data_IF_689035215804
#
_entry.id   IF_689035215804
#
_cell.length_a   1.000
_cell.length_b   1.000
_cell.length_c   1.000
_cell.angle_alpha   90.00
_cell.angle_beta   90.00
_cell.angle_gamma   90.00
#
_symmetry.space_group_name_H-M   'P 1'
#
loop_
_entity.id
_entity.type
_entity.pdbx_description
1 polymer ?
#
# COMPACT_ATOMS: atom_id res chain seq x y z
N UNK A 1 -28.88 3.77 -21.37
CA UNK A 1 -28.49 3.06 -20.12
C UNK A 1 -27.55 2.78 -19.21
N UNK A 2 -26.86 3.74 -18.26
CA UNK A 2 -25.42 3.66 -18.05
C UNK A 2 -25.24 3.06 -16.78
N UNK A 3 -24.79 1.53 -17.13
CA UNK A 3 -24.52 0.45 -16.08
C UNK A 3 -23.68 0.95 -15.39
N UNK A 4 -24.08 1.25 -14.21
CA UNK A 4 -22.71 1.96 -13.15
C UNK A 4 -22.10 0.84 -12.74
N UNK A 5 -20.99 0.13 -13.30
CA UNK A 5 -20.55 -0.96 -12.88
C UNK A 5 -19.13 -1.05 -11.49
N UNK A 6 -20.34 -0.29 -10.66
CA UNK A 6 -19.72 -0.34 -9.48
C UNK A 6 -19.16 -1.64 -8.68
N UNK A 7 -18.53 -2.06 -8.18
CA UNK A 7 -18.28 -3.27 -7.34
C UNK A 7 -19.33 -3.29 -5.68
N UNK A 8 -19.99 -3.96 -5.57
CA UNK A 8 -20.91 -4.21 -4.26
C UNK A 8 -20.26 -4.01 -2.93
N UNK A 9 -19.06 -4.79 -3.12
CA UNK A 9 -18.04 -5.46 -1.99
C UNK A 9 -16.60 -4.90 -2.38
N UNK A 10 -15.64 -4.00 -1.69
CA UNK A 10 -14.19 -4.60 -2.05
C UNK A 10 -13.81 -5.40 -1.81
N UNK A 11 -12.42 -5.77 -2.22
CA UNK A 11 -11.87 -7.08 -1.68
C UNK A 11 -11.54 -6.58 -0.24
N UNK A 12 -11.63 -7.72 0.42
CA UNK A 12 -11.70 -7.77 2.00
C UNK A 12 -12.49 -6.83 2.77
N UNK A 13 -13.78 -6.73 2.48
CA UNK A 13 -14.68 -5.91 2.73
C UNK A 13 -15.54 -7.05 4.13
N UNK A 14 -15.46 -6.69 5.54
CA UNK A 14 -15.75 -7.45 6.24
C UNK A 14 -16.01 -6.91 7.80
N UNK A 15 -17.56 -7.17 7.85
CA UNK A 15 -18.39 -6.10 9.22
C UNK A 15 -17.51 -6.85 10.69
N UNK A 16 -17.59 -6.07 11.52
CA UNK A 16 -17.66 -6.54 12.70
C UNK A 16 -18.69 -5.92 13.91
N UNK A 17 -18.75 -6.56 14.89
CA UNK A 17 -19.60 -6.43 15.98
C UNK A 17 -19.14 -5.38 16.77
N UNK A 18 -17.52 -5.07 16.76
CA UNK A 18 -17.44 -3.86 17.41
C UNK A 18 -16.68 -3.18 16.48
N UNK A 19 -16.47 -1.76 16.44
CA UNK A 19 -16.03 -0.35 15.48
C UNK A 19 -14.18 -0.36 16.01
N UNK A 20 -13.68 -0.09 15.01
CA UNK A 20 -12.38 0.22 14.93
C UNK A 20 -12.25 1.53 14.27
N UNK A 21 -11.32 2.43 14.89
CA UNK A 21 -10.83 3.85 14.52
C UNK A 21 -9.65 3.82 13.97
N UNK A 22 -9.33 4.45 13.19
CA UNK A 22 -7.67 4.70 12.34
C UNK A 22 -6.94 5.53 12.76
N UNK A 23 -5.33 5.58 13.31
CA UNK A 23 -4.96 7.14 12.94
C UNK A 23 -4.90 7.42 11.51
N UNK A 24 -4.35 8.88 11.23
CA UNK A 24 -3.22 8.56 9.99
C UNK A 24 -1.98 8.34 10.11
N UNK A 25 -2.03 7.70 9.19
CA UNK A 25 -0.85 6.88 8.27
C UNK A 25 0.83 7.85 8.66
N UNK A 26 1.86 7.48 9.11
CA UNK A 26 3.04 7.66 9.14
C UNK A 26 3.69 7.01 8.38
N UNK A 27 4.69 7.74 7.88
CA UNK A 27 5.73 7.08 6.95
C UNK A 27 7.49 7.70 8.26
N UNK A 28 7.90 6.76 7.82
CA UNK A 28 9.28 6.86 8.56
C UNK A 28 10.36 8.02 7.77
N UNK A 29 10.22 7.90 6.55
CA UNK A 29 10.77 8.43 5.59
C UNK A 29 9.67 8.86 4.33
N UNK A 30 9.76 10.05 3.73
CA UNK A 30 9.31 10.31 2.35
C UNK A 30 10.19 10.10 1.30
N UNK A 31 11.05 9.62 1.03
CA UNK A 31 12.15 9.60 0.02
C UNK A 31 12.76 7.89 0.38
N UNK A 32 12.97 7.31 -0.88
CA UNK A 32 13.66 5.89 -0.80
C UNK A 32 14.44 6.14 -2.51
N UNK A 33 15.93 6.17 -1.67
CA UNK A 33 17.10 6.58 -3.13
C UNK A 33 17.64 5.18 -2.96
N UNK A 34 17.60 3.72 -2.48
CA UNK A 34 18.47 2.70 -2.92
C UNK A 34 17.50 1.83 -2.90
N UNK A 35 17.56 0.78 -3.79
CA UNK A 35 17.40 -0.44 -3.67
C UNK A 35 17.22 -1.54 -2.35
N UNK A 36 17.97 -0.92 -1.27
CA UNK A 36 17.73 -2.40 -0.43
C UNK A 36 17.44 -1.11 0.93
N UNK A 37 16.34 0.26 0.47
CA UNK A 37 15.79 1.15 1.53
C UNK A 37 14.43 0.38 1.71
N UNK A 38 14.34 0.42 3.16
CA UNK A 38 12.86 -0.14 3.51
C UNK A 38 12.14 1.36 4.16
N UNK A 39 11.12 1.02 3.57
CA UNK A 39 9.64 2.08 4.65
C UNK A 39 9.16 1.92 4.98
N UNK A 40 8.74 2.58 6.34
CA UNK A 40 7.93 2.32 6.85
C UNK A 40 6.74 2.98 6.79
N UNK A 41 5.54 2.45 7.05
CA UNK A 41 4.45 2.42 6.94
C UNK A 41 3.17 2.47 8.46
N UNK A 42 3.21 3.13 9.10
CA UNK A 42 2.50 3.01 10.49
C UNK A 42 1.06 3.97 11.25
N UNK A 43 0.62 3.14 11.81
CA UNK A 43 -0.75 3.51 11.65
C UNK A 43 -1.87 3.07 13.23
N UNK A 44 -1.89 3.62 14.06
CA UNK A 44 -2.76 3.51 15.37
C UNK A 44 -4.09 2.92 14.98
N UNK A 45 -4.13 1.23 15.42
CA UNK A 45 -5.94 1.12 15.26
C UNK A 45 -5.99 0.99 17.01
N UNK A 46 -7.48 1.80 16.90
CA UNK A 46 -8.11 1.55 18.36
C UNK A 46 -9.54 1.04 18.41
N UNK A 47 -9.91 -0.16 19.39
CA UNK A 47 -11.07 -0.83 19.09
C UNK A 47 -11.96 0.27 20.19
N UNK A 48 -12.87 0.92 19.18
CA UNK A 48 -13.80 2.22 19.76
C UNK A 48 -15.43 1.25 20.21
N UNK A 49 -15.63 0.15 20.13
CA UNK A 49 -16.75 -0.56 20.52
C UNK A 49 -16.57 -1.59 21.85
N UNK A 50 -17.87 -1.81 22.14
CA UNK A 50 -18.12 -2.27 23.71
C UNK A 50 -17.32 -3.87 24.09
N UNK A 51 -17.19 -4.76 22.76
CA UNK A 51 -16.24 -5.74 22.86
C UNK A 51 -15.27 -5.91 22.13
N UNK A 52 -14.42 -6.95 22.76
CA UNK A 52 -13.16 -7.39 22.19
C UNK A 52 -13.13 -8.01 20.80
N UNK A 53 -12.66 -7.57 19.84
CA UNK A 53 -12.52 -8.25 17.94
C UNK A 53 -11.53 -8.16 18.07
N UNK A 54 -11.39 -8.87 16.43
CA UNK A 54 -10.45 -9.25 15.60
C UNK A 54 -10.50 -8.12 14.30
N UNK A 55 -9.47 -7.64 14.00
CA UNK A 55 -9.41 -6.45 12.80
C UNK A 55 -8.41 -6.95 11.87
N UNK A 56 -8.39 -6.48 10.66
CA UNK A 56 -7.56 -6.94 9.32
C UNK A 56 -6.72 -5.77 8.91
N UNK A 57 -5.90 -5.61 9.16
CA UNK A 57 -5.94 -4.16 9.06
C UNK A 57 -4.65 -4.26 7.46
N UNK A 58 -4.96 -3.90 6.45
CA UNK A 58 -4.48 -3.92 4.97
C UNK A 58 -4.09 -2.71 4.24
N UNK A 59 -2.45 -3.25 3.77
CA UNK A 59 -1.50 -1.74 4.02
C UNK A 59 -1.98 -2.23 1.84
N UNK A 60 -2.58 -1.14 1.04
CA UNK A 60 -2.46 -1.27 -0.61
C UNK A 60 -1.26 -0.35 -0.49
N UNK A 61 -0.53 -0.92 -2.04
CA UNK A 61 0.11 0.19 -2.84
C UNK A 61 -0.48 0.71 -4.12
N UNK A 62 -0.35 1.93 -4.33
CA UNK A 62 -1.04 2.84 -5.97
C UNK A 62 0.37 3.38 -5.85
N UNK A 63 0.72 3.48 -7.73
CA UNK A 63 1.55 4.19 -8.33
C UNK A 63 0.72 4.93 -9.63
N UNK A 64 0.56 6.09 -8.77
CA UNK A 64 -0.49 7.13 -9.89
C UNK A 64 0.24 6.92 -11.28
N UNK A 65 1.61 7.22 -11.25
CA UNK A 65 2.11 7.39 -12.48
C UNK A 65 2.94 6.31 -13.17
N UNK A 66 2.90 5.63 -14.36
CA UNK A 66 3.57 4.82 -14.84
C UNK A 66 4.24 4.62 -15.97
N UNK A 67 5.37 4.75 -16.53
CA UNK A 67 6.08 4.40 -17.82
C UNK A 67 5.45 3.34 -18.50
N UNK A 68 5.86 2.23 -18.11
CA UNK A 68 5.13 0.49 -18.54
C UNK A 68 3.49 0.28 -18.21
N UNK A 69 2.88 0.01 -18.72
CA UNK A 69 1.50 -0.34 -18.97
C UNK A 69 1.18 -1.43 -18.01
N UNK A 70 0.36 -1.84 -16.78
CA UNK A 70 0.17 -2.60 -15.93
C UNK A 70 -1.17 -2.55 -15.63
N UNK A 71 -2.24 -3.71 -15.56
CA UNK A 71 -2.86 -3.31 -15.06
C UNK A 71 -3.35 -2.88 -13.60
N UNK A 72 -2.60 -3.44 -12.68
CA UNK A 72 -2.96 -2.92 -11.06
C UNK A 72 -2.64 -1.31 -10.91
N UNK A 73 -3.98 -0.99 -10.39
CA UNK A 73 -4.27 0.78 -10.46
C UNK A 73 -4.02 0.45 -8.70
N UNK A 74 -4.68 -0.23 -7.40
CA UNK A 74 -4.50 -0.72 -6.23
C UNK A 74 -4.03 -2.10 -5.65
N UNK A 75 -3.00 -2.27 -5.65
CA UNK A 75 -2.55 -3.69 -4.77
C UNK A 75 -2.80 -3.45 -3.35
N UNK A 76 -2.55 -5.11 -2.80
CA UNK A 76 -2.73 -5.40 -1.43
C UNK A 76 -1.04 -6.08 -1.51
N UNK A 77 -0.76 -5.81 -0.49
CA UNK A 77 1.04 -5.68 -0.28
C UNK A 77 1.20 -6.35 1.10
N UNK A 78 0.52 -6.38 2.21
CA UNK A 78 1.10 -6.51 3.28
C UNK A 78 -0.71 -6.77 4.06
N UNK A 79 -0.95 -7.37 4.85
CA UNK A 79 -2.17 -7.26 6.14
C UNK A 79 -1.45 -7.85 6.89
N UNK A 80 -2.14 -7.14 8.60
CA UNK A 80 -1.96 -8.41 9.81
C UNK A 80 -3.39 -7.93 10.53
N UNK A 81 -3.86 -9.83 10.83
CA UNK A 81 -4.72 -9.13 11.79
C UNK A 81 -4.54 -9.31 13.18
N UNK A 82 -5.13 -8.19 14.01
CA UNK A 82 -5.00 -8.17 15.36
C UNK A 82 -6.47 -8.52 16.03
N UNK A 83 -6.10 -8.87 17.25
CA UNK A 83 -7.22 -8.97 18.33
C UNK A 83 -7.16 -7.59 19.19
N UNK A 84 -8.02 -6.65 19.87
CA UNK A 84 -7.91 -6.06 20.23
C UNK A 84 -9.27 -6.00 21.62
N UNK A 85 -8.85 -5.68 22.91
CA UNK A 85 -10.10 -5.27 23.43
C UNK A 85 -11.08 -3.81 23.33
N UNK A 86 -11.99 -3.88 24.14
CA UNK A 86 -12.92 -2.80 23.82
C UNK A 86 -11.79 -2.14 25.03
N UNK A 87 -11.56 -0.56 23.90
CA UNK A 87 -10.64 0.83 24.19
C UNK A 87 -9.33 0.50 24.12
N UNK A 88 -8.78 -0.69 23.53
CA UNK A 88 -7.48 -1.27 23.50
C UNK A 88 -7.11 0.01 22.35
N UNK A 89 -5.74 0.03 22.04
CA UNK A 89 -4.81 0.44 20.75
C UNK A 89 -3.46 0.04 20.48
N UNK A 90 -3.41 -0.08 19.41
CA UNK A 90 -2.40 -0.80 18.87
C UNK A 90 -1.62 -0.43 18.15
N UNK A 91 -0.14 0.12 17.68
CA UNK A 91 0.55 0.54 16.55
C UNK A 91 0.75 -0.68 15.49
N UNK A 92 0.49 -0.50 14.33
CA UNK A 92 0.65 -1.47 13.52
C UNK A 92 1.53 -1.02 12.46
N UNK A 93 3.15 -1.46 12.39
CA UNK A 93 3.64 -1.06 11.34
C UNK A 93 4.02 -2.43 10.46
N UNK A 94 4.36 -1.88 8.95
CA UNK A 94 4.29 -2.42 7.93
C UNK A 94 5.96 -1.64 7.25
N UNK A 95 6.96 -2.83 6.98
CA UNK A 95 7.74 -2.25 6.35
C UNK A 95 7.98 -2.77 4.67
N UNK A 96 8.03 -1.67 3.65
CA UNK A 96 7.71 -2.18 2.65
C UNK A 96 9.28 -2.07 1.96
N UNK A 97 9.36 -2.88 0.98
CA UNK A 97 10.74 -2.98 0.45
C UNK A 97 10.56 -3.07 -1.34
N UNK A 98 11.69 -3.48 -2.08
CA UNK A 98 11.80 -3.21 -3.37
C UNK A 98 10.99 -4.56 -4.19
N UNK A 99 10.24 -5.49 -2.90
CA UNK A 99 9.38 -6.47 -3.57
C UNK A 99 8.33 -5.86 -3.47
N UNK A 100 8.17 -5.35 -2.51
CA UNK A 100 6.49 -4.70 -2.39
C UNK A 100 6.37 -3.84 -3.80
N UNK A 101 7.17 -2.50 -4.17
CA UNK A 101 6.42 -1.39 -4.83
C UNK A 101 7.58 -2.36 -6.13
N UNK A 102 8.27 -2.74 -6.37
CA UNK A 102 8.80 -3.75 -8.10
C UNK A 102 7.96 -4.25 -8.87
N UNK A 103 7.87 -4.29 -9.63
CA UNK A 103 7.28 -4.43 -11.15
C UNK A 103 8.16 -5.48 -11.90
N UNK A 104 7.43 -6.51 -12.27
CA UNK A 104 8.11 -7.15 -13.70
C UNK A 104 7.71 -6.96 -14.92
N UNK A 105 8.99 -6.42 -15.54
CA UNK A 105 8.63 -6.18 -16.85
C UNK A 105 8.24 -7.18 -17.88
N UNK A 106 6.98 -7.23 -18.50
CA UNK A 106 6.62 -8.32 -19.48
C UNK A 106 7.43 -8.64 -20.85
N UNK A 107 8.27 -9.61 -20.74
CA UNK A 107 9.45 -9.62 -21.97
C UNK A 107 9.34 -11.36 -22.30
N UNK A 108 8.78 -11.55 -23.82
CA UNK A 108 8.81 -12.51 -24.25
C UNK A 108 10.24 -13.26 -24.27
N UNK A 109 10.74 -13.88 -23.83
CA UNK A 109 12.08 -15.39 -23.87
C UNK A 109 12.65 -14.90 -23.91
N UNK A 110 13.39 -13.91 -22.77
CA UNK A 110 14.47 -13.36 -21.94
C UNK A 110 14.00 -12.87 -20.40
N UNK A 111 13.17 -13.88 -19.77
CA UNK A 111 13.22 -13.66 -17.89
C UNK A 111 12.15 -13.07 -18.03
N UNK A 112 12.38 -12.77 -16.64
CA UNK A 112 10.83 -11.46 -15.88
C UNK A 112 12.18 -11.01 -14.94
N UNK A 113 12.46 -9.86 -15.47
CA UNK A 113 13.22 -8.77 -15.02
C UNK A 113 12.18 -7.98 -14.34
N UNK A 114 12.37 -7.75 -12.96
CA UNK A 114 12.17 -7.44 -11.32
C UNK A 114 12.25 -5.41 -11.67
N UNK A 115 11.67 -4.81 -12.52
CA UNK A 115 11.84 -3.12 -12.33
C UNK A 115 11.52 -2.31 -11.33
N UNK A 116 11.75 -0.55 -11.28
CA UNK A 116 11.29 -0.37 -10.29
C UNK A 116 11.62 1.08 -10.84
N UNK A 117 10.28 2.23 -11.20
CA UNK A 117 10.16 3.49 -11.77
C UNK A 117 10.46 4.76 -10.79
N UNK A 118 11.27 5.51 -10.93
CA UNK A 118 11.37 6.48 -10.46
C UNK A 118 10.17 7.50 -10.38
N UNK A 119 8.98 7.56 -9.17
CA UNK A 119 7.81 7.88 -9.08
C UNK A 119 7.11 8.17 -8.07
N UNK A 120 6.27 9.28 -7.95
CA UNK A 120 5.40 8.82 -6.47
C UNK A 120 4.52 7.66 -6.55
N UNK A 121 4.53 7.66 -4.93
CA UNK A 121 3.70 5.75 -4.44
C UNK A 121 2.98 7.01 -3.34
N UNK A 122 1.83 5.72 -3.36
CA UNK A 122 0.70 6.07 -2.01
C UNK A 122 0.69 4.91 -1.84
N UNK A 123 0.71 5.07 -0.21
CA UNK A 123 0.36 3.53 0.62
C UNK A 123 -0.81 4.45 0.96
N UNK A 124 -2.25 3.14 1.39
CA UNK A 124 -3.46 3.50 1.39
C UNK A 124 -3.43 2.23 2.18
N UNK A 125 -4.57 2.84 3.73
CA UNK A 125 -5.21 1.48 4.68
C UNK A 125 -6.04 1.49 4.67
N UNK A 126 -7.09 0.09 4.20
CA UNK A 126 -8.06 -0.44 4.13
C UNK A 126 -8.45 -0.47 2.55
N UNK A 127 -9.47 -1.46 1.89
CA UNK A 127 -9.88 -1.55 0.83
C UNK A 127 -10.57 -0.94 0.45
N UNK A 128 -11.52 0.17 1.25
CA UNK A 128 -12.68 1.59 0.97
C UNK A 128 -11.75 2.39 1.08
N UNK A 129 -10.42 2.47 1.17
CA UNK A 129 -10.34 4.11 1.38
C UNK A 129 -9.43 4.17 0.13
N UNK A 130 -10.50 5.35 -0.05
CA UNK A 130 -9.76 6.33 -1.49
C UNK A 130 -8.75 7.47 -1.10
N UNK A 131 -7.90 7.09 -2.29
CA UNK A 131 -6.85 8.53 -2.22
C UNK A 131 -7.07 9.21 -3.72
N UNK A 132 -7.35 10.45 -3.55
CA UNK A 132 -7.44 11.17 -4.90
C UNK A 132 -5.76 11.53 -5.14
N UNK A 133 -5.19 10.59 -5.79
CA UNK A 133 -4.11 10.78 -5.77
C UNK A 133 -3.59 11.56 -7.27
N UNK A 134 -5.13 11.76 -8.26
CA UNK A 134 -4.36 12.80 -9.23
C UNK A 134 -4.58 14.19 -9.13
N UNK A 135 -5.27 14.68 -7.91
CA UNK A 135 -5.59 15.68 -7.39
C UNK A 135 -5.04 16.41 -6.08
N UNK A 136 -5.53 16.02 -4.94
CA UNK A 136 -4.92 15.98 -3.05
C UNK A 136 -5.33 14.94 -2.66
N UNK A 137 -4.43 14.47 -1.92
CA UNK A 137 -4.35 13.53 -1.39
C UNK A 137 -4.87 14.28 0.34
N UNK A 138 -6.00 14.12 0.87
CA UNK A 138 -6.74 14.55 2.16
C UNK A 138 -6.67 13.52 3.16
N UNK A 139 -7.05 12.29 2.31
CA UNK A 139 -7.61 11.11 3.62
C UNK A 139 -6.57 10.62 4.06
N UNK A 140 -6.73 11.03 5.76
CA UNK A 140 -5.74 10.38 6.24
C UNK A 140 -5.21 9.12 6.80
N UNK A 141 -5.55 8.30 5.60
CA UNK A 141 -5.37 6.81 5.35
C UNK A 141 -4.79 6.79 4.27
N UNK A 142 -4.18 7.85 4.08
CA UNK A 142 -3.50 7.86 2.70
C UNK A 142 -2.08 8.48 3.36
N UNK A 143 -0.70 7.62 2.51
CA UNK A 143 0.29 8.58 2.71
C UNK A 143 1.28 8.36 1.94
N UNK A 144 1.79 9.67 0.77
CA UNK A 144 3.03 9.64 -0.28
C UNK A 144 4.03 9.84 0.46
N UNK A 145 4.82 8.95 -0.71
CA UNK A 145 6.30 8.43 -0.49
C UNK A 145 6.84 8.63 -2.06
N UNK A 146 8.59 9.07 -2.33
CA UNK A 146 8.84 9.07 -3.62
C UNK A 146 10.08 7.91 -3.60
N UNK A 147 9.99 7.62 -4.94
CA UNK A 147 11.20 6.79 -5.24
C UNK A 147 11.91 7.39 -6.16
N UNK A 148 13.21 7.84 -5.69
CA UNK A 148 14.63 8.27 -6.31
C UNK A 148 15.20 7.62 -6.28
N UNK A 149 15.70 6.88 -7.32
CA UNK A 149 16.61 5.79 -7.21
C UNK A 149 17.82 6.50 -8.61
N UNK A 150 17.65 7.74 -8.85
CA UNK A 150 18.68 8.73 -10.13
C UNK A 150 20.56 8.82 -9.15
N UNK A 151 20.23 8.87 -7.40
CA UNK A 151 21.99 9.16 -7.28
C UNK A 151 22.02 7.24 -7.21
N UNK A 152 22.05 6.51 -7.84
CA UNK A 152 22.26 4.94 -7.93
C UNK A 152 21.74 4.21 -9.37
N UNK A 153 22.15 4.17 -10.37
CA UNK A 153 21.87 3.90 -11.45
C UNK A 153 20.46 3.44 -12.34
N UNK A 154 20.58 4.19 -13.67
CA UNK A 154 19.39 3.96 -14.13
C UNK A 154 19.03 2.31 -14.27
N UNK A 155 17.35 2.01 -13.88
CA UNK A 155 16.58 0.88 -14.26
C UNK A 155 17.35 -0.11 -13.37
N UNK A 156 17.40 -0.56 -12.19
CA UNK A 156 17.78 -1.63 -11.16
C UNK A 156 16.81 -2.92 -11.62
N UNK A 157 17.94 -3.56 -12.75
CA UNK A 157 17.32 -4.76 -13.45
C UNK A 157 17.91 -6.25 -12.02
N UNK A 158 17.07 -5.92 -10.90
CA UNK A 158 16.82 -6.76 -10.10
C UNK A 158 16.73 -8.34 -10.67
N UNK A 159 18.00 -8.41 -11.73
CA UNK A 159 18.04 -10.26 -11.87
C UNK A 159 17.85 -10.88 -10.51
N UNK A 160 16.78 -11.31 -10.66
CA UNK A 160 16.07 -13.12 -9.81
C UNK A 160 16.39 -13.80 -10.79
N UNK A 161 17.28 -14.20 -11.44
CA UNK A 161 17.04 -16.12 -12.39
C UNK A 161 16.67 -16.80 -11.46
N UNK A 162 15.37 -17.29 -12.12
CA UNK A 162 14.56 -18.43 -11.46
C UNK A 162 15.24 -19.69 -11.95
#
# INVERSE_FOLDING_TARGET
>A
MWDNCWMQWDLGAGLSYTKFNYSAVTLDKSTVSNADDTLTATVTVTNVGSRAGKETVMLFLIQPFRKISVPEMKMLKKFKKIELQAGESADISFSLSLEDWGVYQPQIGHGLKRIVEDSNYVVAIKPDTWCDVYNNITNPLCAQFTIDMSSGVGTVSAGVEL
#
